data_IF_799571615310
#
_entry.id   IF_799571615310
#
_cell.length_a   1.000
_cell.length_b   1.000
_cell.length_c   1.000
_cell.angle_alpha   90.00
_cell.angle_beta   90.00
_cell.angle_gamma   90.00
#
_symmetry.space_group_name_H-M   'P 1'
#
loop_
_entity.id
_entity.type
_entity.pdbx_description
1 polymer ?
#
# COMPACT_ATOMS: atom_id res chain seq x y z
N UNK A 1 -24.53 -5.36 -20.00
CA UNK A 1 -23.87 -4.19 -19.20
C UNK A 1 -25.04 -2.91 -18.83
N UNK A 2 -25.31 -2.99 -17.63
CA UNK A 2 -25.72 -1.99 -17.34
C UNK A 2 -25.25 -0.77 -16.26
N UNK A 3 -23.98 -0.77 -16.85
CA UNK A 3 -23.07 0.67 -16.45
C UNK A 3 -22.84 0.48 -14.92
N UNK A 4 -22.77 -0.22 -14.38
CA UNK A 4 -22.66 -0.04 -12.86
C UNK A 4 -21.60 -0.70 -12.60
N UNK A 5 -20.38 -0.13 -11.46
CA UNK A 5 -19.41 -0.88 -10.68
C UNK A 5 -19.34 -1.96 -10.10
N UNK A 6 -18.45 -2.86 -10.62
CA UNK A 6 -18.60 -4.51 -10.03
C UNK A 6 -18.47 -4.41 -8.17
N UNK A 7 -19.07 -5.52 -7.49
CA UNK A 7 -18.92 -5.56 -6.19
C UNK A 7 -17.66 -5.87 -5.45
N UNK A 8 -16.56 -5.20 -4.74
CA UNK A 8 -15.54 -6.11 -4.33
C UNK A 8 -16.34 -6.41 -3.43
N UNK A 9 -16.04 -7.66 -2.77
CA UNK A 9 -16.63 -7.97 -1.36
C UNK A 9 -15.47 -8.71 -1.16
N UNK A 10 -14.45 -8.13 0.66
CA UNK A 10 -13.47 -7.99 1.12
C UNK A 10 -13.80 -8.92 2.44
N UNK A 11 -13.24 -10.19 3.01
CA UNK A 11 -13.38 -11.18 4.17
C UNK A 11 -12.44 -10.47 5.11
N UNK A 12 -12.23 -10.13 6.26
CA UNK A 12 -11.39 -10.05 7.18
C UNK A 12 -10.57 -11.14 7.91
N UNK A 13 -9.49 -10.94 8.07
CA UNK A 13 -8.77 -11.91 8.74
C UNK A 13 -8.25 -11.57 10.00
N UNK A 14 -8.79 -12.20 11.26
CA UNK A 14 -8.47 -12.33 12.38
C UNK A 14 -6.89 -13.44 12.82
N UNK A 15 -6.44 -13.22 14.22
CA UNK A 15 -5.73 -14.65 14.69
C UNK A 15 -6.19 -15.27 15.00
N UNK A 16 -5.76 -16.55 16.08
CA UNK A 16 -6.36 -17.74 16.57
C UNK A 16 -6.94 -17.12 18.11
N UNK A 17 -6.70 -15.82 18.05
CA UNK A 17 -7.00 -15.51 19.68
C UNK A 17 -8.59 -14.26 19.22
N UNK A 18 -8.81 -14.14 17.89
CA UNK A 18 -9.95 -13.19 17.35
C UNK A 18 -9.48 -11.97 17.09
N UNK A 19 -8.10 -11.78 17.41
CA UNK A 19 -7.50 -10.02 17.15
C UNK A 19 -7.42 -10.00 15.63
N UNK A 20 -7.48 -8.49 15.33
CA UNK A 20 -7.22 -8.52 14.20
C UNK A 20 -5.62 -8.27 13.34
N UNK A 21 -5.45 -8.64 12.00
CA UNK A 21 -3.94 -8.89 11.81
C UNK A 21 -3.56 -7.55 10.63
N UNK A 22 -4.50 -6.81 10.78
CA UNK A 22 -4.58 -5.25 10.20
C UNK A 22 -4.81 -4.51 11.29
N UNK A 23 -3.67 -3.70 11.77
CA UNK A 23 -3.60 -2.93 13.22
C UNK A 23 -4.15 -1.68 12.56
N UNK A 24 -3.33 -1.12 11.36
CA UNK A 24 -3.75 0.32 11.09
C UNK A 24 -3.18 0.40 9.62
N UNK A 25 -4.30 1.18 9.20
CA UNK A 25 -4.47 1.31 7.62
C UNK A 25 -4.61 3.31 7.93
N UNK A 26 -3.14 3.55 7.11
CA UNK A 26 -3.22 5.17 6.40
C UNK A 26 -2.98 5.56 4.70
N UNK A 27 -3.64 6.09 4.61
CA UNK A 27 -3.74 6.93 3.39
C UNK A 27 -2.62 8.11 3.32
N UNK A 28 -1.17 8.05 2.42
CA UNK A 28 0.03 9.00 2.84
C UNK A 28 -0.27 9.77 1.21
N UNK A 29 -0.35 9.35 0.28
CA UNK A 29 -0.76 10.67 -1.25
C UNK A 29 -2.46 10.97 -0.70
N UNK A 30 -2.18 12.05 -0.76
CA UNK A 30 -4.11 12.40 -0.64
C UNK A 30 -4.05 13.86 -2.30
N UNK A 31 -5.32 13.92 -2.25
CA UNK A 31 -5.68 14.77 -3.67
C UNK A 31 -4.72 16.18 -3.27
N UNK A 32 -5.07 16.72 -1.82
CA UNK A 32 -4.91 17.79 -1.51
C UNK A 32 -2.95 17.97 -1.54
N UNK A 33 -2.47 17.07 -1.41
CA UNK A 33 -1.15 16.76 -1.05
C UNK A 33 -0.80 15.40 -1.94
N UNK A 34 -0.16 15.20 -3.27
CA UNK A 34 0.65 13.77 -3.22
C UNK A 34 1.98 13.77 -3.00
N UNK A 35 2.44 12.45 -2.66
CA UNK A 35 3.91 12.15 -2.25
C UNK A 35 4.54 11.08 -3.29
N UNK A 36 5.14 12.06 -4.13
CA UNK A 36 6.15 10.99 -4.57
C UNK A 36 7.43 10.50 -4.26
N UNK A 37 8.42 9.42 -4.21
CA UNK A 37 9.28 9.12 -3.78
C UNK A 37 10.63 8.37 -4.82
N UNK A 38 11.75 8.78 -5.09
CA UNK A 38 12.26 7.83 -5.75
C UNK A 38 13.05 6.51 -5.36
N UNK A 39 13.07 5.75 -5.82
CA UNK A 39 13.79 4.27 -5.71
C UNK A 39 14.88 4.49 -4.59
N UNK A 40 15.69 4.73 -3.92
CA UNK A 40 16.52 5.28 -2.98
C UNK A 40 15.64 5.37 -1.15
N UNK A 41 14.68 6.21 -2.06
CA UNK A 41 14.05 6.99 -1.01
C UNK A 41 12.79 6.72 -0.04
N UNK A 42 12.06 5.32 -0.98
CA UNK A 42 11.02 4.73 -0.91
C UNK A 42 11.33 4.20 1.35
N UNK A 43 10.13 4.83 1.53
CA UNK A 43 10.06 4.86 3.05
C UNK A 43 9.78 3.42 3.57
N UNK A 44 10.01 3.40 4.71
CA UNK A 44 10.65 1.79 5.79
C UNK A 44 8.75 1.78 6.51
N UNK A 45 7.73 1.10 6.41
CA UNK A 45 7.03 0.98 7.39
C UNK A 45 7.40 0.13 8.78
N UNK A 46 7.46 0.44 10.04
CA UNK A 46 7.56 -0.15 11.11
C UNK A 46 8.85 -0.91 11.04
N UNK A 47 10.31 -0.25 10.34
CA UNK A 47 11.36 -1.11 10.29
C UNK A 47 11.16 -2.00 9.12
N UNK A 48 10.47 -2.05 8.53
CA UNK A 48 10.35 -3.49 7.83
C UNK A 48 8.90 -4.23 7.96
N UNK A 49 8.77 -3.88 9.01
CA UNK A 49 7.59 -4.89 9.57
C UNK A 49 5.94 -5.34 9.12
N UNK A 50 6.00 -3.47 8.61
CA UNK A 50 4.88 -3.46 8.02
C UNK A 50 5.09 -3.29 6.06
N UNK A 51 4.11 -2.59 5.74
CA UNK A 51 3.93 -2.44 3.60
C UNK A 51 3.58 -0.79 3.83
N UNK A 52 4.35 -0.62 2.51
CA UNK A 52 4.11 0.34 1.54
C UNK A 52 3.79 0.45 0.48
N UNK A 53 2.30 0.78 0.23
CA UNK A 53 2.10 0.53 -1.24
C UNK A 53 2.19 1.63 -2.07
N UNK A 54 2.88 1.58 -3.01
CA UNK A 54 3.33 2.41 -4.54
C UNK A 54 2.83 2.20 -5.23
N UNK A 55 2.14 3.20 -5.98
CA UNK A 55 1.71 3.42 -7.17
C UNK A 55 3.15 3.43 -8.45
N UNK A 56 3.50 2.70 -9.36
CA UNK A 56 5.23 3.15 -9.58
C UNK A 56 4.46 2.79 -11.29
N UNK A 57 5.27 3.12 -12.17
CA UNK A 57 5.63 2.90 -13.79
C UNK A 57 4.66 1.91 -14.27
N UNK A 58 5.20 0.69 -13.47
CA UNK A 58 4.92 -0.84 -13.96
C UNK A 58 3.87 -1.58 -13.02
N UNK A 59 2.82 -0.68 -12.35
CA UNK A 59 1.86 -0.58 -11.78
C UNK A 59 2.08 -0.78 -10.02
N UNK A 60 0.92 -1.67 -9.56
CA UNK A 60 0.72 -0.81 -7.89
C UNK A 60 1.74 -2.52 -7.42
N UNK A 61 2.44 -2.10 -6.57
CA UNK A 61 3.07 -2.84 -6.05
C UNK A 61 3.66 -2.76 -4.74
N UNK A 62 4.55 -3.60 -3.65
CA UNK A 62 4.92 -3.62 -2.39
C UNK A 62 5.96 -2.53 -2.48
N UNK A 63 6.84 -1.77 -1.28
CA UNK A 63 7.87 -1.64 -1.15
C UNK A 63 9.19 -2.48 -1.22
N UNK A 64 8.88 -3.38 -0.66
CA UNK A 64 10.42 -4.06 -1.57
C UNK A 64 10.09 -4.73 -2.85
N UNK A 65 8.85 -4.88 -3.57
CA UNK A 65 9.08 -4.95 -5.08
C UNK A 65 9.73 -3.89 -5.99
N UNK A 66 9.27 -2.83 -4.90
CA UNK A 66 9.58 -1.19 -5.79
C UNK A 66 11.66 -1.02 -5.77
N UNK A 67 11.67 -1.15 -4.33
CA UNK A 67 13.18 -1.39 -4.09
C UNK A 67 13.86 -2.92 -4.76
N UNK A 68 13.54 -3.50 -5.15
CA UNK A 68 14.39 -4.32 -5.70
C UNK A 68 14.24 -4.09 -7.55
N UNK A 69 13.37 -3.70 -7.83
CA UNK A 69 12.69 -3.36 -9.39
C UNK A 69 14.11 -1.68 -9.22
N UNK A 70 14.77 -1.10 -8.57
CA UNK A 70 14.92 0.48 -8.45
C UNK A 70 14.27 1.59 -9.50
N UNK A 71 12.52 1.40 -8.95
CA UNK A 71 11.53 2.27 -9.01
C UNK A 71 10.66 2.68 -8.19
N UNK A 72 10.80 4.14 -8.46
CA UNK A 72 10.03 4.86 -7.56
C UNK A 72 8.53 5.02 -8.03
N UNK A 73 8.01 6.01 -7.23
CA UNK A 73 6.40 6.35 -7.17
C UNK A 73 5.46 6.54 -6.50
N UNK A 74 4.51 7.08 -6.37
CA UNK A 74 3.54 7.32 -5.60
C UNK A 74 3.51 6.35 -4.02
N UNK A 75 3.24 7.38 -3.37
CA UNK A 75 3.00 6.37 -2.32
C UNK A 75 1.55 6.22 -1.73
N UNK A 76 1.02 5.43 -1.75
CA UNK A 76 -0.38 5.49 -1.58
C UNK A 76 -0.89 5.34 0.01
N UNK A 77 -0.22 4.26 0.21
CA UNK A 77 -0.62 3.91 2.10
C UNK A 77 0.07 3.25 2.73
N UNK A 78 0.29 3.20 3.63
CA UNK A 78 1.06 2.23 4.52
C UNK A 78 -0.20 1.07 5.40
N UNK A 79 0.56 -0.23 5.74
CA UNK A 79 -0.42 -1.05 6.41
C UNK A 79 0.63 -1.80 7.67
N UNK A 80 0.01 -2.09 8.59
CA UNK A 80 0.76 -2.71 9.61
C UNK A 80 -0.03 -3.40 10.76
#
# INVERSE_FOLDING_TARGET
DDGKQGLLRVYLKYDQNGAPVIRSLKRVSKPGLRKYVGSTDIPRVRNGLGIAILSTSHGVMTDKEARRANIGGEVLAYVY
#
